data_IF_713458458905
#
_entry.id   IF_713458458905
#
_cell.length_a   1.000
_cell.length_b   1.000
_cell.length_c   1.000
_cell.angle_alpha   90.00
_cell.angle_beta   90.00
_cell.angle_gamma   90.00
#
_symmetry.space_group_name_H-M   'P 1'
#
loop_
_entity.id
_entity.type
_entity.pdbx_description
1 polymer ?
#
# COMPACT_ATOMS: atom_id res chain seq x y z
N UNK A 1 9.99 35.76 27.90
CA UNK A 1 9.97 35.17 29.70
C UNK A 1 9.04 34.12 29.49
N UNK A 2 9.61 33.18 29.22
CA UNK A 2 8.62 31.57 29.66
C UNK A 2 8.38 31.75 31.05
N UNK A 3 7.19 31.59 31.30
CA UNK A 3 6.38 31.23 32.55
C UNK A 3 6.70 30.08 33.42
N UNK A 4 7.42 30.15 34.14
CA UNK A 4 8.23 28.51 34.78
C UNK A 4 7.13 27.99 35.65
N UNK A 5 5.41 28.25 35.39
CA UNK A 5 4.88 27.83 36.00
C UNK A 5 3.96 26.55 34.63
N UNK A 6 4.28 27.09 33.29
CA UNK A 6 3.91 26.70 32.42
C UNK A 6 4.72 25.30 31.78
N UNK A 7 3.81 23.70 31.96
CA UNK A 7 4.43 23.30 31.07
C UNK A 7 4.90 23.49 29.15
N UNK A 8 6.20 22.73 28.85
CA UNK A 8 6.50 23.46 27.41
C UNK A 8 4.84 22.28 26.60
N UNK A 9 4.46 23.11 25.66
CA UNK A 9 3.69 21.89 25.05
C UNK A 9 4.78 21.37 23.64
N UNK A 10 4.06 20.26 23.57
CA UNK A 10 4.84 19.22 22.26
C UNK A 10 3.86 18.97 21.50
N UNK A 11 3.75 19.64 20.05
CA UNK A 11 2.54 19.03 19.27
C UNK A 11 3.62 17.32 18.34
N UNK A 12 2.70 16.70 18.41
CA UNK A 12 3.55 15.50 17.29
C UNK A 12 2.20 15.26 16.28
N UNK A 13 2.78 15.62 15.15
CA UNK A 13 2.05 15.06 13.71
C UNK A 13 2.08 14.03 13.27
N UNK A 14 1.39 12.68 13.09
CA UNK A 14 1.51 11.59 12.68
C UNK A 14 1.71 10.56 13.93
N UNK A 15 0.74 9.46 13.77
CA UNK A 15 0.72 8.53 14.58
C UNK A 15 1.38 7.05 14.23
N UNK A 16 2.07 7.16 13.39
CA UNK A 16 2.47 6.10 12.95
C UNK A 16 3.71 5.68 13.87
N UNK A 17 4.68 4.59 13.19
CA UNK A 17 5.70 4.59 14.38
C UNK A 17 6.48 5.30 15.11
N UNK A 18 7.27 6.73 14.30
CA UNK A 18 7.98 7.64 15.07
C UNK A 18 7.56 8.26 15.62
N UNK A 19 5.76 8.79 15.14
CA UNK A 19 5.11 9.89 16.68
C UNK A 19 4.27 8.91 17.78
N UNK A 20 3.96 7.65 17.06
CA UNK A 20 3.94 6.52 18.51
C UNK A 20 5.15 6.90 19.83
N UNK A 21 5.88 6.04 18.88
CA UNK A 21 7.06 6.10 20.19
C UNK A 21 7.70 7.32 20.77
N UNK A 22 7.73 8.34 19.70
CA UNK A 22 7.88 10.06 20.39
C UNK A 22 6.86 9.85 21.59
N UNK A 23 5.57 10.02 21.72
CA UNK A 23 4.10 10.20 22.22
C UNK A 23 4.71 9.41 23.81
N UNK A 24 4.79 7.97 23.18
CA UNK A 24 5.42 7.42 24.79
C UNK A 24 6.10 7.48 25.56
N UNK A 25 7.58 8.19 24.69
CA UNK A 25 8.68 7.93 25.51
C UNK A 25 8.60 10.09 26.15
N UNK A 26 7.90 10.82 26.01
CA UNK A 26 7.00 12.02 26.29
C UNK A 26 6.06 11.69 27.48
N UNK A 27 5.48 10.16 27.73
CA UNK A 27 4.62 10.30 28.46
C UNK A 27 5.20 10.04 30.19
N UNK A 28 4.65 10.85 30.44
CA UNK A 28 5.09 11.12 32.24
C UNK A 28 6.36 12.77 32.74
N UNK A 29 6.39 12.86 31.14
CA UNK A 29 7.69 14.15 30.98
C UNK A 29 6.91 15.17 31.64
N UNK A 30 7.62 16.33 31.84
CA UNK A 30 6.79 17.63 32.53
C UNK A 30 6.72 18.44 31.16
N UNK A 31 5.71 17.73 30.23
CA UNK A 31 5.56 18.95 28.72
C UNK A 31 4.10 18.14 28.73
N UNK A 32 3.46 19.11 27.84
CA UNK A 32 2.29 18.75 27.72
C UNK A 32 2.07 18.38 26.21
N UNK A 33 1.89 16.90 25.48
CA UNK A 33 1.89 16.42 24.59
C UNK A 33 0.71 16.37 23.92
N UNK A 34 0.46 17.08 22.49
CA UNK A 34 -0.80 16.76 21.74
C UNK A 34 -0.10 16.14 20.28
N UNK A 35 -0.75 14.59 20.72
CA UNK A 35 -0.46 13.74 19.19
C UNK A 35 -1.70 13.86 18.49
N UNK A 36 -1.26 14.24 16.87
CA UNK A 36 -2.10 14.64 15.96
C UNK A 36 -2.30 13.36 14.87
N UNK A 37 -3.66 12.53 14.40
CA UNK A 37 -3.30 11.94 13.41
C UNK A 37 -4.88 12.23 12.26
N UNK A 38 -4.71 11.68 11.23
CA UNK A 38 -5.78 11.69 10.51
C UNK A 38 -6.68 10.32 10.81
N UNK A 39 -6.26 9.59 11.23
CA UNK A 39 -6.59 8.16 11.26
C UNK A 39 -6.86 7.96 13.29
N UNK A 40 -7.58 7.58 13.73
CA UNK A 40 -7.89 7.13 15.18
C UNK A 40 -7.08 6.08 15.85
N UNK A 41 -6.58 6.07 14.83
CA UNK A 41 -5.99 4.37 15.26
C UNK A 41 -4.28 4.51 14.91
N UNK A 42 -3.05 3.72 15.45
CA UNK A 42 -2.14 3.02 15.16
C UNK A 42 -1.97 2.22 14.00
N UNK A 43 -1.54 2.28 13.10
CA UNK A 43 -1.20 1.39 12.04
C UNK A 43 -0.10 0.73 11.86
N UNK A 44 0.01 -0.94 12.33
CA UNK A 44 1.39 -1.77 12.07
C UNK A 44 1.23 -2.21 10.52
N UNK A 45 1.65 -0.99 9.62
CA UNK A 45 2.18 -1.30 8.42
C UNK A 45 2.78 -2.65 7.73
N UNK A 46 3.69 -2.87 9.06
CA UNK A 46 4.12 -4.31 8.49
C UNK A 46 3.86 -5.32 8.03
N UNK A 47 2.59 -5.67 8.61
CA UNK A 47 1.55 -7.03 8.16
C UNK A 47 0.38 -6.42 6.92
N UNK A 48 0.48 -5.38 6.59
CA UNK A 48 -0.84 -4.72 6.25
C UNK A 48 -0.63 -5.98 4.70
N UNK A 49 0.33 -6.18 4.15
CA UNK A 49 -0.36 -7.35 2.92
C UNK A 49 -0.96 -8.71 3.59
N UNK A 50 -0.62 -8.56 4.43
CA UNK A 50 -1.48 -10.04 5.39
C UNK A 50 -2.98 -9.59 5.39
N UNK A 51 -3.13 -8.32 5.58
CA UNK A 51 -4.79 -7.87 5.27
C UNK A 51 -5.41 -8.06 4.01
N UNK A 52 -4.44 -7.75 2.64
CA UNK A 52 -4.77 -7.60 1.66
C UNK A 52 -5.19 -8.84 0.81
N UNK A 53 -4.27 -9.58 1.77
CA UNK A 53 -4.30 -11.24 1.34
C UNK A 53 -5.30 -12.05 2.06
N UNK A 54 -6.08 -11.72 2.66
CA UNK A 54 -7.11 -12.16 3.93
C UNK A 54 -6.37 -13.21 4.59
N UNK A 55 -5.12 -12.84 5.38
CA UNK A 55 -4.93 -13.43 6.49
C UNK A 55 -5.04 -13.42 7.57
N UNK A 56 -4.79 -11.84 7.50
CA UNK A 56 -5.45 -10.89 9.13
C UNK A 56 -6.84 -10.15 8.86
N UNK A 57 -7.27 -9.65 10.33
CA UNK A 57 -8.61 -9.16 9.98
C UNK A 57 -7.81 -7.34 10.07
N UNK A 58 -8.39 -6.52 9.35
CA UNK A 58 -7.93 -5.03 9.62
C UNK A 58 -8.09 -4.51 11.11
N UNK A 59 -8.77 -5.57 12.25
CA UNK A 59 -8.57 -4.43 13.70
C UNK A 59 -7.29 -5.24 14.22
N UNK A 60 -6.75 -6.45 13.58
CA UNK A 60 -5.28 -6.98 13.90
C UNK A 60 -4.37 -6.32 13.97
N UNK A 61 -4.43 -5.36 13.42
CA UNK A 61 -3.23 -4.35 12.54
C UNK A 61 -3.40 -3.45 13.42
N UNK A 62 -4.85 -2.44 13.26
CA UNK A 62 -5.20 -1.20 13.90
C UNK A 62 -5.51 -1.07 15.16
N UNK A 63 -4.77 -0.55 16.17
CA UNK A 63 -4.80 -0.08 17.40
C UNK A 63 -5.41 1.31 17.94
N UNK A 64 -5.94 1.00 18.59
CA UNK A 64 -6.94 2.71 18.78
C UNK A 64 -6.03 3.73 19.29
N UNK A 65 -5.80 4.68 18.84
CA UNK A 65 -4.62 5.64 19.84
C UNK A 65 -5.39 6.17 21.66
N UNK A 66 -6.44 6.44 21.29
CA UNK A 66 -7.26 6.77 22.75
C UNK A 66 -7.39 5.43 23.22
N UNK A 67 -7.18 4.64 23.23
CA UNK A 67 -6.92 3.19 24.21
C UNK A 67 -5.70 3.33 24.62
N UNK A 68 -5.11 3.53 23.60
CA UNK A 68 -2.64 3.34 23.93
C UNK A 68 -2.78 4.85 24.73
N UNK A 69 -3.11 5.82 25.23
CA UNK A 69 -3.36 6.58 26.10
C UNK A 69 -4.06 7.12 27.18
N UNK A 70 -5.49 6.20 27.09
CA UNK A 70 -6.35 6.02 27.96
C UNK A 70 -5.73 6.66 29.56
N UNK A 71 -4.48 6.08 30.40
CA UNK A 71 -4.60 6.10 31.74
C UNK A 71 -3.06 7.44 31.26
N UNK A 72 -2.75 8.32 30.16
CA UNK A 72 -1.43 9.44 30.60
C UNK A 72 -2.29 10.45 30.72
N UNK A 73 -1.35 10.92 31.70
CA UNK A 73 -1.55 12.37 32.12
C UNK A 73 -1.22 13.73 31.30
N UNK A 74 -0.60 13.52 31.07
CA UNK A 74 -0.02 14.74 29.77
C UNK A 74 -0.18 14.71 28.05
N UNK A 75 -0.42 13.28 28.00
CA UNK A 75 -0.81 12.95 26.24
C UNK A 75 -1.81 12.75 25.66
N UNK A 76 -2.63 13.47 25.30
CA UNK A 76 -3.55 14.17 24.30
C UNK A 76 -4.11 13.54 23.25
N UNK A 77 -4.70 13.02 22.27
CA UNK A 77 -5.13 12.42 20.98
C UNK A 77 -5.94 13.52 20.45
N UNK A 78 -5.90 14.37 19.42
CA UNK A 78 -7.06 14.46 18.66
C UNK A 78 -7.03 14.13 17.41
N UNK A 79 -8.09 13.28 16.69
CA UNK A 79 -7.62 13.05 15.23
C UNK A 79 -8.46 14.42 14.25
N UNK A 80 -7.10 14.66 13.77
CA UNK A 80 -7.13 16.14 12.73
C UNK A 80 -6.67 16.13 11.78
N UNK A 81 -6.65 16.20 10.25
CA UNK A 81 -5.93 16.45 9.59
C UNK A 81 -4.59 17.38 9.48
N UNK A 82 -3.56 17.97 9.48
CA UNK A 82 -2.30 18.81 9.51
C UNK A 82 -2.27 19.31 7.53
N UNK A 83 -3.03 20.37 7.59
CA UNK A 83 -2.54 21.14 6.36
C UNK A 83 -1.62 22.24 6.44
N UNK A 84 -0.69 22.78 7.25
CA UNK A 84 0.08 23.59 7.13
C UNK A 84 0.59 23.70 8.06
N UNK A 85 2.28 24.20 8.70
CA UNK A 85 2.74 24.92 9.75
C UNK A 85 3.40 26.03 9.83
N UNK A 86 3.15 27.15 10.35
CA UNK A 86 3.97 28.55 10.32
C UNK A 86 4.62 28.65 11.74
N UNK A 87 6.21 28.14 11.28
CA UNK A 87 7.42 28.20 12.17
C UNK A 87 7.52 29.52 12.31
N UNK A 88 7.20 30.58 11.82
CA UNK A 88 7.74 31.94 12.59
C UNK A 88 6.53 32.18 13.67
N UNK A 89 4.98 31.74 13.72
CA UNK A 89 4.21 31.85 14.72
C UNK A 89 4.30 31.21 15.43
N UNK A 90 4.98 29.78 15.60
CA UNK A 90 4.86 28.74 15.65
C UNK A 90 3.31 27.74 16.25
N UNK A 91 2.75 27.45 15.18
CA UNK A 91 1.31 27.14 14.61
C UNK A 91 1.13 25.82 14.01
N UNK A 92 0.62 24.97 14.30
CA UNK A 92 0.29 24.15 12.91
C UNK A 92 -1.29 24.12 12.85
N UNK A 93 -1.61 24.12 11.21
CA UNK A 93 -2.64 24.71 11.30
C UNK A 93 -3.72 23.10 10.63
N UNK A 94 -5.17 23.13 10.85
CA UNK A 94 -5.86 21.87 10.74
C UNK A 94 -6.68 22.38 9.58
N UNK A 95 -7.10 21.11 8.79
CA UNK A 95 -8.45 21.30 8.06
C UNK A 95 -9.21 22.14 8.75
N UNK A 96 -9.92 21.69 9.78
CA UNK A 96 -10.91 22.26 10.24
C UNK A 96 -11.12 23.86 10.67
N UNK A 97 -9.29 24.14 10.04
CA UNK A 97 -9.47 26.01 10.11
C UNK A 97 -8.67 26.20 11.50
N UNK A 98 -8.62 25.26 12.68
CA UNK A 98 -8.26 25.06 14.07
C UNK A 98 -6.61 25.94 13.99
N UNK A 99 -6.09 26.81 14.59
CA UNK A 99 -4.43 27.10 15.26
C UNK A 99 -4.20 26.51 16.39
N UNK A 100 -3.07 25.42 15.92
CA UNK A 100 -2.86 24.73 17.55
C UNK A 100 -1.20 25.45 17.85
N UNK A 101 -0.80 26.19 18.75
CA UNK A 101 0.29 26.47 18.79
C UNK A 101 1.35 25.51 19.83
N UNK A 102 2.44 25.42 19.46
CA UNK A 102 3.45 24.67 20.15
C UNK A 102 4.48 25.49 20.35
N UNK A 103 5.37 24.63 21.38
CA UNK A 103 7.03 25.43 21.98
C UNK A 103 7.72 24.07 21.03
N UNK A 104 7.38 22.94 21.15
CA UNK A 104 8.35 21.86 20.12
C UNK A 104 6.70 21.14 19.63
N UNK A 105 7.68 20.76 18.07
CA UNK A 105 6.95 20.01 16.79
C UNK A 105 8.07 18.88 16.45
N UNK A 106 7.21 18.21 16.58
CA UNK A 106 7.62 16.37 15.98
C UNK A 106 6.57 16.27 14.84
N UNK A 107 7.49 16.42 13.40
CA UNK A 107 6.99 16.33 12.52
C UNK A 107 7.41 14.50 12.24
N UNK A 108 5.77 13.12 12.20
CA UNK A 108 6.00 12.15 12.02
C UNK A 108 4.96 11.89 10.95
N UNK A 109 4.77 13.07 9.97
CA UNK A 109 3.11 12.41 9.18
C UNK A 109 3.55 10.83 8.30
N UNK A 110 4.87 10.48 8.24
CA UNK A 110 5.28 9.40 7.02
C UNK A 110 5.85 9.54 5.67
N UNK A 111 5.11 8.48 4.85
CA UNK A 111 4.91 8.58 3.34
C UNK A 111 3.93 7.98 2.46
N UNK A 112 3.79 8.51 1.47
CA UNK A 112 2.67 7.97 0.62
C UNK A 112 3.77 7.39 -0.52
N UNK A 113 3.10 6.38 -1.27
CA UNK A 113 3.22 5.88 -2.67
C UNK A 113 3.52 6.86 -3.91
N UNK A 114 4.70 6.72 -4.46
CA UNK A 114 5.34 7.10 -5.34
C UNK A 114 5.26 6.79 -7.04
N UNK A 115 4.54 7.35 -7.74
CA UNK A 115 4.02 6.87 -8.97
C UNK A 115 4.95 7.36 -10.15
N UNK A 116 6.14 7.88 -9.75
CA UNK A 116 7.33 8.37 -10.44
C UNK A 116 6.71 9.53 -11.70
N UNK A 117 5.64 9.64 -11.48
CA UNK A 117 4.79 10.73 -12.14
C UNK A 117 4.26 10.00 -13.76
N UNK A 118 4.05 8.55 -13.69
CA UNK A 118 2.85 8.02 -13.87
C UNK A 118 1.81 7.87 -13.48
N UNK A 119 0.82 9.03 -14.23
CA UNK A 119 -0.74 9.13 -13.45
C UNK A 119 -1.60 8.13 -14.06
N UNK A 120 -1.16 7.41 -15.27
CA UNK A 120 -2.07 6.45 -15.50
C UNK A 120 -1.92 5.20 -15.05
N UNK A 121 -0.62 4.58 -14.59
CA UNK A 121 -0.75 3.64 -13.11
C UNK A 121 -1.27 4.73 -11.62
N UNK A 122 -1.17 5.32 -11.65
CA UNK A 122 -1.97 5.79 -10.44
C UNK A 122 -3.10 5.74 -10.53
N UNK A 123 -4.08 6.21 -11.67
CA UNK A 123 -5.43 6.19 -11.66
C UNK A 123 -6.16 4.81 -11.99
N UNK A 124 -5.12 3.18 -11.71
CA UNK A 124 -5.93 1.97 -12.22
C UNK A 124 -4.86 1.00 -11.64
N UNK A 125 -4.18 1.44 -10.30
CA UNK A 125 -3.46 0.51 -9.68
C UNK A 125 -4.01 0.61 -8.32
N UNK A 126 -3.44 -0.15 -7.29
CA UNK A 126 -4.34 -0.65 -5.91
C UNK A 126 -3.23 -0.01 -5.22
N UNK A 127 -3.16 0.67 -4.35
CA UNK A 127 -1.30 0.79 -3.40
C UNK A 127 -1.62 0.35 -2.24
N UNK A 128 -0.33 0.30 -1.29
CA UNK A 128 -0.52 -0.49 -0.35
C UNK A 128 0.39 -0.09 1.19
N UNK A 129 -0.36 1.87 1.48
CA UNK A 129 -0.34 1.85 2.45
C UNK A 129 -1.02 2.51 3.59
N UNK A 130 -2.24 2.24 3.32
CA UNK A 130 -3.60 2.50 4.17
C UNK A 130 -4.38 1.07 3.96
N UNK A 131 -5.17 1.10 5.09
CA UNK A 131 -6.03 0.37 5.96
C UNK A 131 -7.25 -0.34 4.76
N UNK A 132 -7.26 0.57 4.10
CA UNK A 132 -8.46 0.71 3.23
C UNK A 132 -8.34 0.19 1.60
N UNK A 133 -6.77 0.70 1.14
CA UNK A 133 -6.09 -0.21 0.30
C UNK A 133 -6.24 -1.34 0.32
N UNK A 134 -5.69 -1.89 1.38
CA UNK A 134 -5.64 -3.31 1.73
C UNK A 134 -6.88 -4.46 1.48
N UNK A 135 -8.05 -3.37 1.99
CA UNK A 135 -9.25 -3.90 2.31
C UNK A 135 -10.01 -4.14 0.44
N UNK A 136 -9.85 -3.03 0.03
CA UNK A 136 -9.88 -2.61 -1.11
C UNK A 136 -9.34 -3.87 -2.13
N UNK A 137 -8.42 -3.54 -1.96
CA UNK A 137 -7.30 -4.98 -3.03
C UNK A 137 -7.70 -6.46 -2.58
N UNK A 138 -8.15 -6.92 -1.27
CA UNK A 138 -8.49 -8.33 -0.73
C UNK A 138 -10.33 -8.34 -1.76
N UNK A 139 -10.78 -7.49 -1.59
CA UNK A 139 -11.92 -7.20 -2.26
C UNK A 139 -12.05 -7.41 -3.56
N UNK A 140 -11.21 -6.64 -4.73
CA UNK A 140 -11.12 -6.71 -5.84
C UNK A 140 -10.50 -8.20 -6.18
N UNK A 141 -9.22 -8.62 -5.78
CA UNK A 141 -9.36 -10.01 -5.62
C UNK A 141 -10.40 -11.27 -5.70
N UNK A 142 -11.19 -10.89 -4.85
CA UNK A 142 -12.24 -11.83 -4.54
C UNK A 142 -13.34 -11.64 -5.87
N UNK A 143 -13.51 -10.21 -6.07
CA UNK A 143 -14.61 -9.84 -7.62
C UNK A 143 -13.65 -10.29 -8.58
N UNK A 144 -12.87 -10.75 -8.98
CA UNK A 144 -12.27 -11.26 -10.07
C UNK A 144 -12.05 -12.44 -9.83
N UNK A 145 -12.19 -13.33 -8.56
CA UNK A 145 -12.07 -14.58 -8.60
C UNK A 145 -14.19 -14.90 -8.80
N UNK A 146 -15.39 -14.24 -8.41
CA UNK A 146 -16.40 -14.86 -8.83
C UNK A 146 -16.62 -14.58 -10.19
N UNK A 147 -15.58 -13.48 -10.98
CA UNK A 147 -16.49 -13.01 -12.24
C UNK A 147 -15.79 -13.97 -13.44
N UNK A 148 -14.50 -14.83 -12.47
CA UNK A 148 -13.79 -15.51 -13.71
C UNK A 148 -14.27 -16.87 -13.24
N UNK A 149 -15.43 -17.41 -12.51
CA UNK A 149 -16.28 -18.27 -12.61
C UNK A 149 -17.49 -18.70 -13.48
N UNK A 150 -17.70 -17.14 -13.33
CA UNK A 150 -18.87 -17.13 -14.13
C UNK A 150 -18.29 -16.70 -15.99
N UNK A 151 -17.12 -16.44 -16.12
CA UNK A 151 -16.84 -15.98 -17.37
C UNK A 151 -16.79 -16.96 -18.28
N UNK A 152 -17.42 -17.25 -19.21
CA UNK A 152 -17.28 -18.33 -20.59
C UNK A 152 -15.91 -18.45 -21.40
N UNK A 153 -15.45 -17.24 -21.92
CA UNK A 153 -14.35 -17.03 -22.83
C UNK A 153 -13.32 -17.02 -21.75
N UNK A 154 -12.45 -17.84 -22.59
CA UNK A 154 -11.11 -18.51 -21.75
C UNK A 154 -10.08 -17.09 -21.78
N UNK A 155 -9.88 -16.08 -23.14
CA UNK A 155 -9.44 -15.08 -23.05
C UNK A 155 -9.58 -14.04 -21.89
N UNK A 156 -11.22 -13.73 -21.61
CA UNK A 156 -11.60 -12.86 -20.65
C UNK A 156 -11.42 -13.27 -19.61
N UNK A 157 -11.81 -14.44 -18.90
CA UNK A 157 -11.13 -15.54 -17.89
C UNK A 157 -9.54 -15.70 -17.21
N UNK A 158 -9.14 -15.73 -17.97
CA UNK A 158 -7.12 -15.48 -18.23
C UNK A 158 -7.27 -14.27 -17.52
N UNK A 159 -7.65 -13.44 -17.91
CA UNK A 159 -7.44 -11.45 -17.80
C UNK A 159 -7.48 -11.83 -16.16
N UNK A 160 -9.09 -12.17 -16.00
CA UNK A 160 -9.46 -12.33 -14.56
C UNK A 160 -8.53 -12.95 -13.45
N UNK A 161 -7.87 -13.84 -13.78
CA UNK A 161 -7.17 -14.30 -13.06
C UNK A 161 -5.71 -14.10 -13.15
N UNK A 162 -5.55 -12.92 -13.95
CA UNK A 162 -3.80 -12.68 -13.99
C UNK A 162 -3.69 -10.99 -12.90
N UNK A 163 -2.97 -11.09 -12.25
CA UNK A 163 -2.64 -10.20 -11.40
C UNK A 163 -1.10 -9.41 -11.22
N UNK A 164 -0.83 -8.37 -11.27
CA UNK A 164 0.24 -7.46 -11.55
C UNK A 164 0.92 -6.70 -10.34
N UNK A 165 2.33 -7.07 -9.59
CA UNK A 165 2.25 -7.04 -8.62
C UNK A 165 3.68 -5.51 -9.18
N UNK A 166 3.93 -4.59 -8.72
CA UNK A 166 4.52 -3.46 -9.06
C UNK A 166 5.59 -3.11 -7.90
N UNK A 167 6.69 -3.46 -8.16
CA UNK A 167 7.81 -3.17 -7.10
C UNK A 167 8.64 -4.70 -6.27
N UNK A 168 9.66 -4.62 -6.28
CA UNK A 168 10.57 -5.46 -5.65
C UNK A 168 10.86 -5.63 -4.71
N UNK A 169 10.34 -4.46 -4.09
CA UNK A 169 10.50 -4.55 -2.36
C UNK A 169 10.29 -5.90 -1.16
N UNK A 170 10.04 -6.09 -0.19
CA UNK A 170 9.23 -6.98 0.52
C UNK A 170 8.10 -6.73 0.75
N UNK A 171 7.49 -5.51 0.26
CA UNK A 171 5.89 -5.67 0.43
C UNK A 171 5.40 -6.05 -0.75
N UNK A 172 6.55 -5.64 -2.18
CA UNK A 172 5.84 -6.74 -3.72
C UNK A 172 6.17 -7.62 -3.44
N UNK A 173 7.22 -8.70 -2.77
CA UNK A 173 7.45 -9.99 -2.67
C UNK A 173 6.61 -10.52 -2.05
N UNK A 174 6.47 -10.39 -0.53
CA UNK A 174 5.10 -10.80 0.46
C UNK A 174 3.99 -10.38 -0.19
N UNK A 175 3.02 -9.48 -0.95
CA UNK A 175 2.42 -9.53 -1.42
C UNK A 175 2.18 -10.22 -3.01
N UNK A 176 3.09 -10.71 -3.69
CA UNK A 176 3.19 -11.58 -5.02
C UNK A 176 3.14 -12.95 -4.31
N UNK A 177 3.41 -13.77 -3.19
CA UNK A 177 3.47 -15.06 -3.02
C UNK A 177 2.55 -15.19 -2.63
N UNK A 178 1.62 -14.10 -2.25
CA UNK A 178 -0.08 -14.86 -1.65
C UNK A 178 -1.34 -14.89 -2.07
N UNK A 179 -1.52 -14.00 -3.16
CA UNK A 179 -3.03 -13.92 -4.14
C UNK A 179 -3.25 -14.95 -4.96
N UNK A 180 -1.77 -15.99 -5.12
CA UNK A 180 -2.78 -17.00 -5.76
C UNK A 180 -3.20 -18.72 -4.39
N UNK A 181 -3.23 -17.89 -3.64
CA UNK A 181 -3.43 -18.57 -2.39
C UNK A 181 -5.19 -18.37 -1.43
N UNK A 182 -5.41 -16.98 -1.81
CA UNK A 182 -6.82 -16.01 -1.27
C UNK A 182 -7.34 -16.77 -0.01
N UNK A 183 -6.68 -16.37 1.14
CA UNK A 183 -6.94 -17.16 2.45
C UNK A 183 -7.52 -18.62 2.41
N UNK A 184 -8.21 -18.66 3.43
CA UNK A 184 -9.36 -19.67 3.56
C UNK A 184 -10.48 -19.84 2.45
N UNK A 185 -10.84 -18.72 2.24
CA UNK A 185 -11.80 -18.55 0.98
C UNK A 185 -11.46 -18.98 -0.29
N UNK A 186 -10.17 -18.46 -0.41
CA UNK A 186 -9.97 -18.90 -2.26
C UNK A 186 -9.85 -20.12 -2.39
N UNK A 187 -10.17 -21.42 -1.22
CA UNK A 187 -10.37 -22.69 -1.07
C UNK A 187 -11.21 -23.19 -1.99
N UNK A 188 -12.42 -22.38 -1.79
CA UNK A 188 -13.96 -22.02 -1.86
C UNK A 188 -14.08 -22.31 -3.36
N UNK A 189 -13.17 -21.70 -3.96
CA UNK A 189 -12.99 -21.48 -6.05
C UNK A 189 -12.05 -22.59 -6.37
N UNK A 190 -12.11 -23.42 -6.30
CA UNK A 190 -11.72 -24.90 -7.16
C UNK A 190 -11.49 -23.99 -8.37
N UNK A 191 -10.19 -24.30 -8.85
CA UNK A 191 -10.31 -24.02 -10.64
C UNK A 191 -10.93 -25.08 -11.26
N UNK A 192 -12.54 -24.44 -11.61
CA UNK A 192 -13.27 -25.32 -12.04
C UNK A 192 -12.89 -26.00 -13.70
N UNK A 193 -11.42 -25.68 -13.94
CA UNK A 193 -11.11 -25.86 -15.37
C UNK A 193 -9.18 -27.00 -14.75
N UNK A 194 -9.09 -28.06 -14.96
CA UNK A 194 -7.79 -28.68 -14.63
C UNK A 194 -7.11 -28.16 -15.78
N UNK A 195 -6.00 -26.97 -15.59
CA UNK A 195 -5.01 -26.84 -16.68
C UNK A 195 -4.53 -25.30 -16.12
N UNK A 196 -5.77 -24.36 -15.88
CA UNK A 196 -5.46 -22.64 -15.66
C UNK A 196 -4.73 -22.37 -13.77
N UNK A 197 -3.45 -21.69 -14.50
CA UNK A 197 -2.87 -21.46 -13.12
C UNK A 197 -3.07 -19.81 -13.33
N UNK A 198 -3.07 -19.41 -11.94
CA UNK A 198 -3.17 -18.10 -11.81
C UNK A 198 -2.13 -17.75 -11.64
N UNK A 199 -2.06 -16.28 -12.53
CA UNK A 199 -0.45 -15.90 -12.75
C UNK A 199 -0.62 -14.65 -11.91
N UNK A 200 0.85 -14.22 -11.08
CA UNK A 200 1.45 -13.28 -10.74
C UNK A 200 2.70 -13.06 -11.04
N UNK A 201 2.71 -11.70 -11.63
CA UNK A 201 4.30 -11.77 -12.04
C UNK A 201 4.33 -9.92 -11.28
N UNK A 202 6.01 -10.35 -10.74
CA UNK A 202 6.38 -9.31 -9.92
C UNK A 202 7.21 -8.47 -10.86
N UNK A 203 6.70 -7.17 -10.96
CA UNK A 203 7.80 -6.23 -11.62
C UNK A 203 8.44 -5.45 -10.85
N UNK A 204 9.68 -5.24 -11.31
CA UNK A 204 11.12 -4.61 -10.65
C UNK A 204 11.02 -3.01 -11.62
N UNK A 205 11.41 -1.68 -10.81
CA UNK A 205 10.88 -0.74 -11.01
C UNK A 205 12.40 -0.30 -12.47
N UNK A 206 12.15 -0.97 -13.53
CA UNK A 206 13.02 -0.44 -14.59
C UNK A 206 11.87 0.46 -16.00
N UNK A 207 12.53 0.72 -16.56
CA UNK A 207 11.99 2.13 -17.46
C UNK A 207 10.76 1.34 -17.76
N UNK A 208 9.70 2.43 -17.49
CA UNK A 208 8.38 2.12 -17.90
C UNK A 208 7.87 2.15 -19.37
N UNK A 209 8.59 2.01 -20.36
CA UNK A 209 8.24 2.38 -22.21
C UNK A 209 6.86 2.14 -21.88
N UNK A 210 6.25 2.99 -22.67
CA UNK A 210 4.71 3.35 -22.55
C UNK A 210 3.57 2.46 -23.66
N UNK A 211 4.10 1.52 -24.16
CA UNK A 211 3.90 0.58 -25.58
C UNK A 211 4.05 -0.98 -25.44
N UNK A 212 4.27 -1.46 -24.82
CA UNK A 212 5.08 -3.07 -24.70
C UNK A 212 4.55 -3.91 -23.17
N UNK A 213 3.64 -4.59 -23.29
CA UNK A 213 3.01 -5.84 -23.00
C UNK A 213 3.77 -6.71 -24.01
N UNK A 214 4.66 -7.77 -23.46
CA UNK A 214 5.27 -8.88 -24.68
C UNK A 214 4.16 -9.63 -24.70
N UNK A 215 3.73 -10.30 -25.91
CA UNK A 215 3.05 -11.38 -26.91
C UNK A 215 3.85 -12.46 -26.20
N UNK A 216 2.94 -13.58 -26.23
CA UNK A 216 3.84 -15.02 -25.29
C UNK A 216 4.65 -15.46 -26.80
N UNK A 217 6.07 -15.20 -26.40
CA UNK A 217 6.93 -16.04 -26.66
C UNK A 217 7.80 -16.73 -25.90
N UNK A 218 7.94 -18.31 -25.93
CA UNK A 218 8.93 -18.88 -25.17
C UNK A 218 10.24 -18.71 -25.76
N UNK A 219 11.87 -18.59 -25.53
CA UNK A 219 12.59 -18.94 -25.84
C UNK A 219 13.48 -18.76 -24.84
N UNK A 220 14.29 -19.72 -24.58
CA UNK A 220 15.36 -20.10 -24.14
C UNK A 220 16.19 -20.62 -22.74
N UNK A 221 16.49 -21.79 -22.37
CA UNK A 221 16.98 -22.30 -21.13
C UNK A 221 18.61 -21.85 -21.05
N UNK A 222 18.62 -21.09 -19.46
CA UNK A 222 20.15 -21.06 -18.90
C UNK A 222 19.89 -20.85 -17.32
N UNK A 223 21.43 -21.61 -16.86
CA UNK A 223 21.33 -21.97 -15.49
C UNK A 223 21.11 -20.62 -14.16
N UNK A 224 19.89 -20.93 -14.05
CA UNK A 224 19.67 -20.63 -12.61
C UNK A 224 18.47 -21.35 -12.08
N UNK A 225 18.78 -22.79 -11.41
CA UNK A 225 17.38 -23.61 -11.14
C UNK A 225 17.57 -23.93 -9.38
N UNK A 226 16.86 -22.67 -9.15
CA UNK A 226 15.95 -23.39 -8.21
C UNK A 226 14.38 -23.24 -9.11
N UNK A 227 14.04 -24.73 -9.27
CA UNK A 227 12.54 -24.42 -9.97
C UNK A 227 11.45 -24.27 -8.87
N UNK A 228 10.94 -22.78 -9.05
CA UNK A 228 9.82 -22.53 -7.60
C UNK A 228 8.58 -23.34 -8.40
N UNK A 229 7.95 -24.06 -7.63
CA UNK A 229 6.93 -24.80 -8.05
C UNK A 229 5.54 -23.48 -7.63
N UNK A 230 5.71 -22.81 -7.08
CA UNK A 230 4.96 -21.40 -6.89
C UNK A 230 4.22 -20.73 -7.81
N UNK A 231 4.55 -21.03 -9.27
CA UNK A 231 4.39 -19.90 -10.38
C UNK A 231 4.18 -18.68 -10.80
N UNK A 232 5.31 -17.73 -9.54
CA UNK A 232 5.55 -16.59 -9.70
C UNK A 232 6.78 -16.81 -10.72
N UNK A 233 6.73 -15.81 -11.55
CA UNK A 233 7.63 -15.94 -12.96
C UNK A 233 8.19 -15.00 -12.12
N UNK A 234 9.69 -14.71 -12.50
CA UNK A 234 11.30 -14.05 -12.00
C UNK A 234 11.51 -13.14 -13.00
N UNK A 235 11.49 -11.62 -12.83
CA UNK A 235 11.88 -10.73 -13.46
C UNK A 235 12.49 -10.95 -14.87
N UNK A 236 12.43 -10.40 -16.34
CA UNK A 236 13.13 -10.85 -17.31
C UNK A 236 15.01 -9.97 -16.47
N UNK A 237 16.07 -10.87 -17.48
CA UNK A 237 17.20 -10.44 -17.99
C UNK A 237 17.30 -9.22 -18.74
N UNK A 238 18.25 -8.28 -18.41
CA UNK A 238 18.84 -7.05 -18.64
C UNK A 238 19.10 -7.42 -20.46
N UNK A 239 18.37 -6.98 -21.50
CA UNK A 239 18.74 -6.86 -22.69
C UNK A 239 19.70 -5.56 -22.90
N UNK A 240 20.84 -5.92 -23.73
CA UNK A 240 21.86 -4.67 -24.46
C UNK A 240 20.75 -5.01 -25.54
N UNK A 241 21.23 -3.58 -26.20
CA UNK A 241 20.73 -3.21 -27.31
C UNK A 241 20.29 -4.09 -28.65
N UNK A 242 19.14 -3.92 -29.39
CA UNK A 242 19.02 -3.73 -30.97
C UNK A 242 18.03 -2.78 -31.45
N UNK A 243 18.01 -1.73 -32.16
CA UNK A 243 17.63 -1.46 -33.43
C UNK A 243 16.74 -2.12 -34.47
N UNK A 244 15.70 -1.53 -34.00
CA UNK A 244 14.05 -2.57 -34.92
C UNK A 244 12.84 -1.54 -34.98
N UNK A 245 12.59 -0.90 -36.52
CA UNK A 245 11.40 -0.19 -36.55
C UNK A 245 10.61 -1.21 -36.87
N UNK A 246 8.83 -1.57 -36.63
CA UNK A 246 8.35 -2.03 -37.16
C UNK A 246 7.03 -2.01 -36.64
N UNK A 247 5.68 -1.05 -37.50
CA UNK A 247 4.47 -1.01 -36.80
C UNK A 247 3.18 -0.61 -35.86
N UNK A 248 3.18 0.27 -35.72
CA UNK A 248 1.91 1.09 -34.61
C UNK A 248 0.56 0.44 -34.63
N UNK A 249 -0.38 -0.42 -34.21
CA UNK A 249 -1.61 -0.56 -33.65
C UNK A 249 -2.44 -0.19 -32.61
N UNK A 250 -2.59 0.35 -32.72
CA UNK A 250 -4.12 0.83 -31.84
C UNK A 250 -4.45 0.48 -30.65
N UNK A 251 -4.61 1.07 -29.66
CA UNK A 251 -5.10 0.64 -28.15
C UNK A 251 -6.61 0.50 -28.01
N UNK A 252 -7.76 0.48 -29.17
CA UNK A 252 -9.15 1.24 -29.32
C UNK A 252 -9.88 -0.32 -28.75
N UNK A 253 -9.38 -1.47 -28.72
CA UNK A 253 -10.46 -2.53 -28.54
C UNK A 253 -10.69 -3.53 -27.08
N UNK A 254 -10.18 -2.53 -26.04
CA UNK A 254 -9.96 -3.28 -24.84
C UNK A 254 -11.18 -2.72 -24.33
N UNK A 255 -12.67 -3.17 -24.51
CA UNK A 255 -14.08 -2.84 -24.06
C UNK A 255 -13.97 -2.86 -22.62
N UNK A 256 -12.93 -3.50 -22.23
CA UNK A 256 -13.22 -4.04 -20.22
C UNK A 256 -12.56 -3.06 -19.51
N UNK A 257 -12.35 -2.00 -19.22
CA UNK A 257 -11.51 -0.76 -18.81
C UNK A 257 -12.64 0.03 -18.13
N UNK A 258 -13.61 -0.44 -18.13
CA UNK A 258 -14.95 0.68 -17.06
C UNK A 258 -14.95 -0.16 -16.03
N UNK A 259 -14.01 0.42 -14.90
CA UNK A 259 -14.26 0.22 -13.24
C UNK A 259 -13.66 -0.66 -12.78
#
# INVERSE_FOLDING_TARGET
MTDPSRRPRVVIVGAGFGGLACARKLDGAPVDVLLLDRHNYHLFTPLLYQVATGLLNPSDIAYPLRAIFRRSRNVRFRQATVDGVDVGRRIVRLDDGAELPFDYLVLAAGSVDNYFGNQAVARVSIGLKALEDATRMRNHVLTCLERADAETDPQARRALLTFVVVGGGPTGVECSGRPARAGPTGRRYPASCPGQRRRCSLRHPGRWDDDRLPNDHLVGRGPAQRRDRRGVRPPFSKSSDHRGSVAADSWSDCGLCRW
#
